data_IF_815723189238
#
_entry.id   IF_815723189238
#
_cell.length_a   1.000
_cell.length_b   1.000
_cell.length_c   1.000
_cell.angle_alpha   90.00
_cell.angle_beta   90.00
_cell.angle_gamma   90.00
#
_symmetry.space_group_name_H-M   'P 1'
#
loop_
_entity.id
_entity.type
_entity.pdbx_description
1 polymer ?
#
# COMPACT_ATOMS: atom_id res chain seq x y z
N UNK A 1 24.69 -14.13 -5.73
CA UNK A 1 23.60 -14.28 -4.99
C UNK A 1 23.02 -13.06 -4.68
N UNK A 2 23.05 -11.93 -5.22
CA UNK A 2 22.42 -10.34 -4.92
C UNK A 2 21.78 -10.48 -6.17
N UNK A 3 21.74 -10.91 -7.06
CA UNK A 3 20.67 -10.73 -8.10
C UNK A 3 20.15 -11.72 -8.03
N UNK A 4 19.96 -13.24 -7.14
CA UNK A 4 19.19 -13.83 -6.96
C UNK A 4 18.00 -13.32 -6.25
N UNK A 5 18.46 -12.60 -5.21
CA UNK A 5 18.03 -12.02 -4.19
C UNK A 5 17.02 -10.75 -4.66
N UNK A 6 17.24 -9.77 -5.80
CA UNK A 6 16.27 -9.39 -6.17
C UNK A 6 15.78 -9.53 -6.92
N UNK A 7 15.93 -10.59 -8.24
CA UNK A 7 14.78 -11.04 -8.98
C UNK A 7 13.56 -12.07 -7.78
N UNK A 8 13.76 -12.69 -7.01
CA UNK A 8 13.14 -12.90 -6.37
C UNK A 8 11.96 -11.87 -5.69
N UNK A 9 12.72 -11.03 -5.10
CA UNK A 9 11.81 -10.02 -4.87
C UNK A 9 10.78 -9.12 -5.55
N UNK A 10 11.53 -8.70 -6.65
CA UNK A 10 10.76 -8.33 -8.13
C UNK A 10 9.84 -9.62 -8.52
N UNK A 11 9.96 -10.76 -8.88
CA UNK A 11 8.94 -11.97 -8.79
C UNK A 11 7.78 -11.92 -7.98
N UNK A 12 7.89 -11.94 -6.27
CA UNK A 12 7.33 -11.52 -5.06
C UNK A 12 6.71 -9.91 -5.06
N UNK A 13 7.05 -8.90 -5.58
CA UNK A 13 6.23 -8.20 -5.92
C UNK A 13 4.98 -8.18 -7.17
N UNK A 14 5.70 -8.53 -8.45
CA UNK A 14 4.64 -8.70 -9.60
C UNK A 14 3.33 -9.58 -9.38
N UNK A 15 3.71 -10.67 -8.67
CA UNK A 15 2.97 -12.06 -8.01
C UNK A 15 1.48 -11.34 -7.56
N UNK A 16 1.35 -10.36 -6.74
CA UNK A 16 -0.05 -9.34 -6.51
C UNK A 16 -0.71 -8.96 -8.16
N UNK A 17 -0.21 -9.38 -8.82
CA UNK A 17 -0.87 -8.83 -10.13
C UNK A 17 -2.33 -9.64 -10.57
N UNK A 18 -2.30 -10.97 -10.26
CA UNK A 18 -4.10 -11.75 -9.82
C UNK A 18 -4.67 -10.99 -9.09
N UNK A 19 -4.24 -10.52 -8.02
CA UNK A 19 -4.75 -10.10 -6.78
C UNK A 19 -5.30 -8.44 -7.32
N UNK A 20 -4.56 -7.57 -7.51
CA UNK A 20 -4.39 -6.41 -7.25
C UNK A 20 -5.22 -5.36 -8.86
N UNK A 21 -5.41 -6.81 -10.23
CA UNK A 21 -6.27 -6.30 -11.17
C UNK A 21 -7.59 -6.69 -10.73
N UNK A 22 -7.90 -7.65 -9.80
CA UNK A 22 -8.83 -7.44 -9.56
C UNK A 22 -9.88 -6.68 -8.68
N UNK A 23 -11.23 -6.73 -9.53
CA UNK A 23 -12.27 -5.57 -9.14
C UNK A 23 -12.64 -5.73 -7.28
N UNK A 24 -12.62 -6.80 -6.69
CA UNK A 24 -12.80 -7.32 -5.11
C UNK A 24 -11.54 -7.04 -4.65
N UNK A 25 -10.27 -6.64 -5.17
CA UNK A 25 -9.31 -6.93 -4.45
C UNK A 25 -9.27 -5.93 -2.66
N UNK A 26 -8.57 -7.15 -1.85
CA UNK A 26 -8.87 -6.90 -0.30
C UNK A 26 -7.90 -5.87 -0.19
N UNK A 27 -7.82 -5.00 0.88
CA UNK A 27 -7.27 -4.28 1.86
C UNK A 27 -5.68 -4.65 2.29
N UNK A 28 -6.03 -6.01 2.78
CA UNK A 28 -4.77 -7.28 2.99
C UNK A 28 -4.20 -7.43 2.31
N UNK A 29 -4.58 -7.55 1.02
CA UNK A 29 -3.71 -7.57 0.29
C UNK A 29 -2.58 -6.62 -0.66
N UNK A 30 -3.30 -5.48 -0.64
CA UNK A 30 -2.47 -4.24 -0.49
C UNK A 30 -2.13 -3.78 0.44
N UNK A 31 -2.12 -4.60 1.61
CA UNK A 31 -0.93 -4.09 2.60
C UNK A 31 0.28 -5.34 2.60
N UNK A 32 -0.26 -6.39 1.80
CA UNK A 32 1.25 -7.36 1.80
C UNK A 32 1.78 -6.83 0.66
N UNK A 33 1.46 -5.94 -0.37
CA UNK A 33 2.03 -6.09 -1.50
C UNK A 33 2.73 -4.76 -1.11
N UNK A 34 2.17 -3.56 -0.18
CA UNK A 34 3.30 -2.80 0.24
C UNK A 34 4.49 -2.97 1.27
N UNK A 35 4.62 -4.05 2.02
CA UNK A 35 4.70 -4.98 2.78
C UNK A 35 6.41 -5.42 1.74
N UNK A 36 5.92 -5.80 0.94
CA UNK A 36 6.73 -6.53 -0.58
C UNK A 36 7.88 -5.55 -0.75
N UNK A 37 7.28 -4.73 -1.23
CA UNK A 37 7.55 -3.19 -1.89
C UNK A 37 8.57 -2.87 -1.03
N UNK A 38 8.67 -2.64 0.18
CA UNK A 38 9.51 -2.16 0.98
C UNK A 38 10.68 -2.99 1.25
N UNK A 39 10.23 -4.64 1.52
CA UNK A 39 11.51 -5.84 1.19
C UNK A 39 12.37 -4.98 0.07
N UNK A 40 11.81 -5.16 -1.44
CA UNK A 40 12.61 -4.62 -2.42
C UNK A 40 13.33 -3.41 -2.29
N UNK A 41 12.85 -2.77 -1.73
CA UNK A 41 13.07 -1.35 -1.65
C UNK A 41 14.45 -1.24 -0.68
N UNK A 42 14.11 -1.81 -0.16
CA UNK A 42 15.26 -1.75 1.12
C UNK A 42 16.76 -2.31 0.76
N UNK A 43 16.39 -3.83 0.31
CA UNK A 43 17.46 -4.35 -0.91
C UNK A 43 18.27 -3.79 -1.20
N UNK A 44 17.47 -3.08 -2.45
CA UNK A 44 17.81 -1.98 -3.32
C UNK A 44 18.61 -0.86 -2.87
N UNK A 45 18.33 -0.41 -1.54
CA UNK A 45 19.14 0.74 -0.81
C UNK A 45 20.60 0.10 -0.05
N UNK A 46 20.13 -1.16 0.11
CA UNK A 46 21.42 -1.72 1.07
C UNK A 46 22.58 -2.15 -0.10
N UNK A 47 22.39 -2.47 -1.16
CA UNK A 47 23.04 -2.97 -2.27
C UNK A 47 23.20 -1.57 -3.27
N UNK A 48 22.80 -0.97 -3.01
CA UNK A 48 23.53 0.32 -3.86
C UNK A 48 24.59 0.59 -4.54
N UNK A 49 25.55 0.63 -3.43
CA UNK A 49 27.05 0.97 -3.95
C UNK A 49 27.54 -0.33 -5.13
N UNK A 50 27.13 -1.35 -5.29
CA UNK A 50 27.10 -2.29 -5.69
C UNK A 50 26.82 -2.90 -7.24
N UNK A 51 25.46 -2.19 -7.32
CA UNK A 51 24.35 -2.31 -8.40
C UNK A 51 24.97 -0.74 -8.82
N UNK A 52 24.54 -1.52 -10.50
CA UNK A 52 24.21 -0.29 -11.67
C UNK A 52 23.17 1.26 -11.40
N UNK A 53 23.81 2.05 -11.79
CA UNK A 53 23.15 3.83 -11.39
C UNK A 53 22.01 3.91 -11.41
N UNK A 54 21.53 2.85 -12.27
CA UNK A 54 19.83 2.73 -12.59
C UNK A 54 18.95 2.40 -11.08
N UNK A 55 19.93 2.13 -10.24
CA UNK A 55 19.37 1.65 -8.75
C UNK A 55 18.59 2.88 -8.44
N UNK A 56 18.98 3.76 -8.18
CA UNK A 56 18.90 5.27 -7.67
C UNK A 56 16.87 5.30 -8.39
N UNK A 57 16.79 5.19 -9.79
CA UNK A 57 15.87 5.37 -10.50
C UNK A 57 15.05 3.75 -10.27
N UNK A 58 15.07 3.56 -9.90
CA UNK A 58 14.28 1.68 -9.74
C UNK A 58 13.56 1.68 -7.92
N UNK A 59 14.89 2.57 -7.02
CA UNK A 59 14.42 3.30 -5.68
C UNK A 59 13.02 3.98 -5.74
N UNK A 60 12.99 5.48 -6.82
CA UNK A 60 12.69 6.21 -6.90
C UNK A 60 11.17 5.55 -7.09
N UNK A 61 10.92 4.94 -8.48
CA UNK A 61 10.11 3.78 -8.82
C UNK A 61 8.92 3.56 -7.91
N UNK A 62 10.07 2.58 -7.13
CA UNK A 62 9.16 1.72 -6.04
C UNK A 62 8.59 2.64 -4.84
N UNK A 63 9.06 3.70 -4.07
CA UNK A 63 8.77 4.70 -3.61
C UNK A 63 7.16 5.18 -3.64
N UNK A 64 6.88 5.89 -4.96
CA UNK A 64 5.82 5.74 -5.57
C UNK A 64 4.34 5.08 -5.12
N UNK A 65 4.95 3.67 -5.59
CA UNK A 65 4.03 3.00 -5.65
C UNK A 65 3.66 2.42 -3.76
N UNK A 66 4.66 2.81 -2.98
CA UNK A 66 5.15 2.69 -1.48
C UNK A 66 4.35 3.79 -1.28
N UNK A 67 4.32 5.12 -1.49
CA UNK A 67 3.70 6.35 -0.67
C UNK A 67 2.36 5.75 -0.86
N UNK A 68 1.92 5.37 -2.73
CA UNK A 68 0.43 5.56 -2.90
C UNK A 68 -0.13 4.22 -1.95
N UNK A 69 0.69 3.23 -1.86
CA UNK A 69 -0.45 2.30 -0.40
C UNK A 69 -0.58 3.17 0.79
N UNK A 70 0.96 3.24 0.79
CA UNK A 70 1.03 4.29 2.07
C UNK A 70 -0.60 5.15 2.67
N UNK A 71 -0.51 6.19 1.77
CA UNK A 71 -2.01 6.81 1.74
C UNK A 71 -3.31 6.07 2.06
N UNK A 72 -3.43 4.91 1.09
CA UNK A 72 -4.52 4.19 0.62
C UNK A 72 -4.55 3.51 2.33
N UNK A 73 -3.56 2.80 2.93
CA UNK A 73 -3.89 2.23 4.04
C UNK A 73 -3.85 3.25 5.27
N UNK A 74 -2.93 4.48 5.50
CA UNK A 74 -3.56 5.83 6.26
C UNK A 74 -5.17 5.64 6.10
N UNK A 75 -5.63 6.07 4.78
CA UNK A 75 -7.12 6.40 4.94
C UNK A 75 -7.84 5.04 5.44
N UNK A 76 -6.97 4.07 5.13
CA UNK A 76 -8.08 2.62 5.85
C UNK A 76 -8.06 2.81 7.73
N UNK A 77 -7.03 3.69 8.03
CA UNK A 77 -7.17 2.94 9.49
C UNK A 77 -7.74 4.12 9.99
N UNK A 78 -7.96 5.50 9.34
CA UNK A 78 -8.18 6.72 10.06
C UNK A 78 -10.12 6.60 9.86
N UNK A 79 -10.50 5.83 8.71
CA UNK A 79 -11.45 5.80 8.44
C UNK A 79 -12.38 4.78 9.38
N UNK A 80 -11.82 3.25 9.98
CA UNK A 80 -11.62 2.86 11.21
C UNK A 80 -11.91 3.28 12.53
N UNK A 81 -11.20 4.05 12.92
CA UNK A 81 -11.09 4.56 13.78
C UNK A 81 -11.98 5.89 13.98
N UNK A 82 -11.77 6.60 13.10
CA UNK A 82 -13.34 7.53 13.06
C UNK A 82 -15.06 6.93 13.38
N UNK A 83 -15.46 5.38 12.73
CA UNK A 83 -16.28 4.72 12.62
C UNK A 83 -16.53 4.25 13.90
N UNK A 84 -15.58 3.78 14.36
CA UNK A 84 -15.33 3.26 15.51
C UNK A 84 -16.13 4.01 16.61
N UNK A 85 -15.48 5.24 16.56
CA UNK A 85 -15.84 6.23 17.36
C UNK A 85 -17.54 6.77 17.67
N UNK A 86 -17.53 6.78 16.35
CA UNK A 86 -18.78 7.00 15.91
C UNK A 86 -20.14 6.16 16.20
N UNK A 87 -19.45 5.16 16.30
CA UNK A 87 -20.23 3.52 16.62
C UNK A 87 -20.52 3.38 18.18
N UNK A 88 -18.99 3.54 18.88
CA UNK A 88 -18.83 3.44 20.23
C UNK A 88 -18.66 4.46 21.14
N UNK A 89 -18.56 5.67 20.68
CA UNK A 89 -17.94 6.86 21.63
C UNK A 89 -16.82 6.74 22.19
N UNK A 90 -16.10 5.70 21.89
CA UNK A 90 -14.10 5.26 21.86
C UNK A 90 -13.31 5.00 20.80
N UNK A 91 -12.51 5.72 21.10
CA UNK A 91 -11.38 5.44 19.92
C UNK A 91 -10.57 3.97 20.14
N UNK A 92 -10.49 3.06 19.13
CA UNK A 92 -10.13 1.83 18.69
C UNK A 92 -11.53 1.10 19.22
N UNK A 93 -10.74 -0.63 18.93
CA UNK A 93 -12.36 -1.60 18.85
C UNK A 93 -12.46 -1.71 20.03
N UNK A 94 -13.60 -2.08 20.19
CA UNK A 94 -14.32 -2.52 21.70
C UNK A 94 -13.50 -4.02 21.95
N UNK A 95 -13.13 -3.94 23.34
CA UNK A 95 -12.42 -5.18 23.38
C UNK A 95 -13.17 -6.21 23.37
N UNK A 96 -14.77 -6.12 23.71
CA UNK A 96 -16.27 -6.82 23.84
C UNK A 96 -16.79 -7.01 23.29
N UNK A 97 -17.11 -7.93 22.20
CA UNK A 97 -18.14 -7.80 21.42
C UNK A 97 -19.38 -8.23 21.86
N UNK A 98 -19.90 -7.35 23.34
CA UNK A 98 -21.11 -7.08 23.30
C UNK A 98 -21.90 -6.52 22.36
N UNK A 99 -23.37 -7.19 22.88
CA UNK A 99 -24.67 -6.54 21.80
C UNK A 99 -24.83 -5.25 22.21
N UNK A 100 -24.40 -4.36 23.17
CA UNK A 100 -24.56 -3.38 23.63
C UNK A 100 -24.24 -2.00 22.59
N UNK A 101 -24.92 -2.09 21.36
CA UNK A 101 -24.89 -0.97 21.30
C UNK A 101 -25.39 0.12 21.97
N UNK A 102 -24.68 1.60 21.79
CA UNK A 102 -25.21 2.69 22.61
C UNK A 102 -27.18 3.15 22.19
N UNK A 103 -27.56 3.60 23.04
CA UNK A 103 -29.16 3.33 22.69
C UNK A 103 -29.15 4.78 21.79
N UNK A 104 -28.25 5.99 21.84
CA UNK A 104 -28.27 7.30 21.27
C UNK A 104 -27.34 7.05 20.35
N UNK A 105 -27.39 7.59 19.14
CA UNK A 105 -26.62 7.90 17.83
C UNK A 105 -25.73 9.01 18.42
N UNK A 106 -24.23 8.84 18.48
CA UNK A 106 -23.20 9.77 18.74
C UNK A 106 -23.69 11.21 17.77
N UNK A 107 -23.12 12.31 18.08
CA UNK A 107 -23.44 13.39 17.89
C UNK A 107 -22.38 14.43 17.77
N UNK A 108 -21.79 14.02 16.60
CA UNK A 108 -20.21 14.74 16.62
C UNK A 108 -20.07 14.65 14.93
N UNK A 109 -20.47 15.98 14.28
CA UNK A 109 -20.31 16.40 12.98
C UNK A 109 -18.86 16.78 12.09
N UNK A 110 -18.05 17.53 13.85
CA UNK A 110 -17.08 17.40 12.70
C UNK A 110 -16.15 15.77 12.71
N UNK A 111 -16.61 15.13 13.27
CA UNK A 111 -16.02 13.65 13.44
C UNK A 111 -16.42 12.85 11.87
N UNK A 112 -17.92 13.60 11.77
CA UNK A 112 -19.24 12.92 10.54
C UNK A 112 -18.17 13.28 9.44
N UNK A 113 -17.96 14.64 9.53
CA UNK A 113 -17.29 15.45 8.18
C UNK A 113 -15.72 14.96 7.96
N UNK A 114 -15.02 14.51 8.92
CA UNK A 114 -13.73 13.82 8.61
C UNK A 114 -13.70 12.85 8.14
N UNK A 115 -14.60 11.41 9.15
CA UNK A 115 -14.85 10.24 8.18
C UNK A 115 -15.22 10.36 6.65
N UNK A 116 -16.16 11.31 6.50
CA UNK A 116 -16.32 11.58 5.22
C UNK A 116 -15.17 11.83 4.13
N UNK A 117 -14.43 12.54 4.48
CA UNK A 117 -13.35 13.05 3.63
C UNK A 117 -12.37 12.05 3.68
N UNK A 118 -12.13 11.19 4.68
CA UNK A 118 -10.89 9.71 4.72
C UNK A 118 -11.32 8.51 4.06
N UNK A 119 -13.14 8.51 4.02
CA UNK A 119 -13.51 7.74 2.95
C UNK A 119 -13.60 8.58 1.05
N UNK A 120 -13.54 9.59 1.01
CA UNK A 120 -13.13 10.24 -0.38
C UNK A 120 -11.95 10.19 -0.78
N UNK A 121 -10.67 10.04 0.43
CA UNK A 121 -9.47 9.91 0.02
C UNK A 121 -9.09 8.41 -0.13
N UNK A 122 -9.42 7.20 0.48
CA UNK A 122 -9.52 5.48 0.19
C UNK A 122 -10.43 5.91 -1.30
N UNK A 123 -11.27 5.85 -1.37
CA UNK A 123 -11.86 5.58 -3.05
C UNK A 123 -10.68 6.62 -3.94
N UNK A 124 -10.46 7.80 -3.58
CA UNK A 124 -9.42 8.24 -4.63
C UNK A 124 -8.27 7.16 -5.15
N UNK A 125 -7.81 6.95 -3.80
CA UNK A 125 -6.39 5.98 -4.05
C UNK A 125 -6.78 4.47 -4.73
N UNK A 126 -7.98 4.12 -4.41
CA UNK A 126 -8.41 2.76 -4.91
C UNK A 126 -8.80 2.93 -6.41
N UNK A 127 -9.42 4.29 -6.73
CA UNK A 127 -9.55 4.51 -8.33
C UNK A 127 -8.45 4.85 -8.99
N UNK A 128 -7.22 5.52 -8.39
CA UNK A 128 -5.71 5.51 -9.07
C UNK A 128 -5.13 4.45 -9.36
N UNK A 129 -5.46 3.63 -8.24
CA UNK A 129 -3.94 2.67 -8.12
C UNK A 129 -3.75 1.32 -9.44
N UNK A 130 -4.78 1.57 -10.53
CA UNK A 130 -4.35 0.46 -11.57
C UNK A 130 -3.53 1.32 -12.43
N UNK A 131 -3.90 2.82 -12.17
CA UNK A 131 -2.14 3.88 -13.38
C UNK A 131 -1.25 3.64 -12.56
N UNK A 132 -1.20 3.25 -11.51
CA UNK A 132 0.15 3.58 -10.45
C UNK A 132 0.76 2.23 -11.22
N UNK A 133 -0.21 0.92 -11.05
CA UNK A 133 -0.04 -0.47 -10.56
C UNK A 133 0.60 -1.32 -12.55
N UNK A 134 0.17 -0.03 -13.69
CA UNK A 134 0.12 -0.72 -15.06
C UNK A 134 1.79 0.36 -15.20
N UNK A 135 2.61 0.48 -14.63
CA UNK A 135 4.22 0.71 -14.79
C UNK A 135 4.60 -0.40 -14.41
N UNK A 136 4.41 -0.75 -13.09
CA UNK A 136 5.03 -2.36 -12.67
C UNK A 136 4.68 -3.82 -13.57
N UNK A 137 3.49 -3.06 -14.31
CA UNK A 137 3.84 -4.48 -15.57
C UNK A 137 4.00 -4.20 -16.77
N UNK A 138 4.72 -2.89 -16.62
CA UNK A 138 5.11 -2.46 -18.41
C UNK A 138 6.62 -3.10 -18.45
N UNK A 139 6.97 -3.03 -19.79
CA UNK A 139 8.52 -3.60 -20.18
C UNK A 139 9.69 -2.73 -19.62
N UNK A 140 8.73 -1.22 -19.62
CA UNK A 140 10.29 -0.46 -19.00
C UNK A 140 10.50 -0.99 -17.69
N UNK A 141 10.10 -0.93 -16.48
CA UNK A 141 10.03 -1.49 -15.36
C UNK A 141 10.97 -2.99 -15.83
N UNK A 142 10.48 -3.76 -16.42
CA UNK A 142 11.60 -4.95 -16.50
C UNK A 142 12.38 -4.92 -17.23
N UNK A 143 12.99 -4.03 -18.07
CA UNK A 143 14.02 -3.60 -18.55
C UNK A 143 14.62 -2.63 -17.42
N UNK A 144 14.24 -1.88 -16.42
CA UNK A 144 14.73 -1.30 -15.41
C UNK A 144 15.83 -1.98 -14.62
N UNK A 145 14.14 -2.90 -14.32
CA UNK A 145 14.96 -3.91 -13.36
C UNK A 145 16.48 -4.91 -13.43
N UNK A 146 16.08 -5.42 -15.06
CA UNK A 146 17.49 -5.96 -15.24
C UNK A 146 18.10 -5.32 -15.37
N UNK A 147 18.38 -3.85 -16.23
CA UNK A 147 19.80 -2.78 -16.26
C UNK A 147 20.29 -2.66 -14.62
N UNK A 148 19.55 -3.10 -13.41
CA UNK A 148 19.89 -2.93 -11.90
C UNK A 148 21.11 -3.92 -12.04
N UNK A 149 20.75 -5.27 -12.55
CA UNK A 149 20.85 -6.20 -11.81
C UNK A 149 22.27 -6.48 -12.71
N UNK A 150 22.60 -5.75 -13.97
CA UNK A 150 23.28 -6.34 -15.27
C UNK A 150 24.97 -6.21 -15.16
N UNK A 151 25.13 -5.36 -13.53
CA UNK A 151 26.46 -4.47 -13.18
C UNK A 151 27.25 -5.84 -12.25
N UNK A 152 26.59 -7.13 -11.76
CA UNK A 152 27.00 -7.66 -11.66
C UNK A 152 27.09 -9.41 -11.91
#
# INVERSE_FOLDING_TARGET
>A
IVPAIIYKQVAGVLAYDEWVTNPNVSLKELHQLRIASKCLRYTLEFFKEVLSPQTETAIIEIRKLQDHLGDLQDAVVASEFLRNFLTWGKWGQPKEKKNNLPKEPILAPGVATYLADRQGELYRQLRTFPEVWAYFQSDEFKKLMAEVIITL
#
